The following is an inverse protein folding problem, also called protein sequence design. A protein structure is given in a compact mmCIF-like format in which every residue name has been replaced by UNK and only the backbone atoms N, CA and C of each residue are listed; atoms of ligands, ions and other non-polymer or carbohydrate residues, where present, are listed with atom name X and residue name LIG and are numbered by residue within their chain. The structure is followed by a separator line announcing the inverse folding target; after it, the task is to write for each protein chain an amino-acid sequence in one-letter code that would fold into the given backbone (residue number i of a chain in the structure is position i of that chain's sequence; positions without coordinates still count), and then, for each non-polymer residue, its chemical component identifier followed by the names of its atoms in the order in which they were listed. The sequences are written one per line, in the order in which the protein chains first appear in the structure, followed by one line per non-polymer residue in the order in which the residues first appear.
data_IF_420238649669
#
_entry.id   IF_420238649669
#
_cell.length_a   1.000
_cell.length_b   1.000
_cell.length_c   1.000
_cell.angle_alpha   90.00
_cell.angle_beta   90.00
_cell.angle_gamma   90.00
#
_symmetry.space_group_name_H-M   'P 1'
#
loop_
_entity.id
_entity.type
_entity.pdbx_description
1 polymer ?
#
# COMPACT_ATOMS: atom_id res chain seq x y z
N UNK A 1 -59.87 9.26 -13.82
CA UNK A 1 -59.36 7.85 -13.78
C UNK A 1 -58.41 7.05 -13.39
N UNK A 2 -56.74 8.04 -13.98
CA UNK A 2 -55.64 8.20 -13.39
C UNK A 2 -55.15 8.31 -12.28
N UNK A 3 -56.26 8.98 -10.89
CA UNK A 3 -55.53 9.31 -9.94
C UNK A 3 -56.02 7.95 -9.15
N UNK A 4 -57.30 7.13 -9.48
CA UNK A 4 -57.43 6.27 -8.73
C UNK A 4 -56.53 4.80 -8.97
N UNK A 5 -56.37 4.71 -10.39
CA UNK A 5 -55.61 3.52 -10.14
C UNK A 5 -54.09 3.72 -9.55
N UNK A 6 -53.61 5.09 -10.00
CA UNK A 6 -52.30 5.49 -8.98
C UNK A 6 -52.95 5.10 -7.20
N UNK A 7 -53.37 5.32 -6.51
CA UNK A 7 -53.62 5.27 -5.34
C UNK A 7 -53.78 3.48 -5.10
N UNK A 8 -54.55 3.00 -5.89
CA UNK A 8 -54.23 1.10 -5.87
C UNK A 8 -53.79 0.57 -5.48
N UNK A 9 -52.45 1.08 -6.33
CA UNK A 9 -51.46 0.58 -7.12
C UNK A 9 -50.30 0.95 -5.65
N UNK A 10 -49.90 2.31 -5.09
CA UNK A 10 -49.45 2.30 -3.86
C UNK A 10 -50.08 1.81 -2.74
N UNK A 11 -51.47 1.64 -2.81
CA UNK A 11 -51.44 0.95 -1.57
C UNK A 11 -51.02 -0.91 -1.58
N UNK A 12 -51.18 -1.49 -2.60
CA UNK A 12 -50.24 -2.76 -3.31
C UNK A 12 -49.12 -2.72 -2.72
N UNK A 13 -48.28 -1.30 -3.44
CA UNK A 13 -46.86 -1.47 -2.68
C UNK A 13 -46.86 -1.67 -1.40
N UNK A 14 -47.89 -0.92 -1.08
CA UNK A 14 -47.11 -0.41 1.10
C UNK A 14 -47.60 -2.09 1.56
N UNK A 15 -48.92 -2.75 1.28
CA UNK A 15 -49.23 -3.62 1.77
C UNK A 15 -48.03 -5.13 1.37
N UNK A 16 -47.78 -4.82 0.65
CA UNK A 16 -46.11 -6.13 -0.28
C UNK A 16 -45.06 -5.90 0.44
N UNK A 17 -44.80 -4.50 0.49
CA UNK A 17 -43.40 -4.45 0.91
C UNK A 17 -43.70 -4.54 2.81
N UNK A 18 -44.58 -4.45 3.30
CA UNK A 18 -44.61 -5.23 4.74
C UNK A 18 -44.50 -6.26 5.19
N UNK A 19 -45.19 -6.95 4.16
CA UNK A 19 -45.18 -8.40 4.15
C UNK A 19 -43.53 -8.98 4.19
N UNK A 20 -43.05 -8.37 3.06
CA UNK A 20 -41.11 -8.16 2.42
C UNK A 20 -40.52 -8.13 3.62
N UNK A 21 -40.50 -7.13 4.16
CA UNK A 21 -40.12 -6.26 5.84
C UNK A 21 -40.10 -7.39 6.43
N UNK A 22 -41.43 -8.71 6.49
CA UNK A 22 -41.14 -9.81 7.99
C UNK A 22 -40.18 -10.84 7.14
N UNK A 23 -39.70 -11.35 6.25
CA UNK A 23 -39.08 -12.16 5.32
C UNK A 23 -40.02 -12.97 4.03
N UNK A 24 -40.97 -11.99 4.03
CA UNK A 24 -41.94 -12.92 3.17
C UNK A 24 -41.16 -12.90 0.98
N UNK A 25 -40.43 -13.79 0.89
CA UNK A 25 -39.74 -13.75 -0.23
C UNK A 25 -40.91 -13.69 -1.79
N UNK A 26 -42.33 -14.29 -1.26
CA UNK A 26 -42.80 -14.07 -2.43
C UNK A 26 -43.71 -12.78 -2.33
N UNK A 27 -43.49 -11.99 -1.23
CA UNK A 27 -44.25 -10.44 -1.58
C UNK A 27 -43.11 -9.67 -2.06
N UNK A 28 -41.71 -10.23 -1.59
CA UNK A 28 -40.51 -9.55 -2.26
C UNK A 28 -40.64 -9.81 -3.58
N UNK A 29 -40.75 -10.45 -3.94
CA UNK A 29 -40.54 -10.99 -5.92
C UNK A 29 -42.04 -10.01 -6.05
N UNK A 30 -43.13 -10.39 -5.76
CA UNK A 30 -44.37 -9.47 -6.54
C UNK A 30 -43.79 -7.94 -6.58
N UNK A 31 -43.54 -7.52 -5.15
CA UNK A 31 -43.19 -6.15 -5.20
C UNK A 31 -42.02 -5.80 -6.03
N UNK A 32 -40.75 -6.87 -6.91
CA UNK A 32 -40.09 -6.64 -7.50
C UNK A 32 -40.76 -6.73 -8.78
N UNK A 33 -41.68 -7.67 -9.48
CA UNK A 33 -41.94 -7.76 -10.88
C UNK A 33 -42.84 -6.45 -10.85
N UNK A 34 -43.70 -5.79 -10.11
CA UNK A 34 -44.76 -4.70 -10.12
C UNK A 34 -43.65 -3.03 -10.36
N UNK A 35 -42.40 -3.41 -9.65
CA UNK A 35 -41.74 -1.84 -9.54
C UNK A 35 -40.21 -1.88 -10.77
N UNK A 36 -40.14 -3.11 -11.14
CA UNK A 36 -39.03 -3.22 -12.39
C UNK A 36 -39.04 -2.33 -12.84
N UNK A 37 -40.20 -2.16 -13.83
CA UNK A 37 -40.18 -1.49 -15.16
C UNK A 37 -39.74 0.10 -14.68
N UNK A 38 -40.15 0.90 -13.59
CA UNK A 38 -40.39 2.12 -12.78
C UNK A 38 -38.51 2.01 -12.52
N UNK A 39 -37.92 1.18 -11.95
CA UNK A 39 -36.51 0.87 -11.81
C UNK A 39 -35.69 1.22 -13.33
N UNK A 40 -36.01 0.26 -13.97
CA UNK A 40 -35.59 0.62 -15.43
C UNK A 40 -35.35 1.99 -15.85
N UNK A 41 -36.45 2.20 -16.17
CA UNK A 41 -37.05 4.04 -16.22
C UNK A 41 -35.83 5.08 -15.33
N UNK A 42 -35.74 4.85 -14.24
CA UNK A 42 -34.88 5.76 -13.26
C UNK A 42 -33.56 5.78 -13.92
N UNK A 43 -33.34 4.58 -14.14
CA UNK A 43 -31.38 3.91 -14.49
C UNK A 43 -31.03 4.75 -15.68
N UNK A 44 -32.18 4.15 -16.64
CA UNK A 44 -31.74 4.50 -17.99
C UNK A 44 -31.69 6.74 -17.87
N UNK A 45 -32.63 6.91 -17.13
CA UNK A 45 -32.52 8.48 -16.84
C UNK A 45 -31.19 9.01 -16.24
N UNK A 46 -30.83 8.29 -15.19
CA UNK A 46 -29.49 8.55 -14.31
C UNK A 46 -28.08 7.97 -15.56
N UNK A 47 -28.22 6.74 -16.02
CA UNK A 47 -26.93 5.86 -16.51
C UNK A 47 -26.75 6.81 -17.94
N UNK A 48 -28.27 7.60 -18.91
CA UNK A 48 -27.91 8.63 -19.86
C UNK A 48 -26.71 9.84 -19.55
N UNK A 49 -26.79 10.18 -17.78
CA UNK A 49 -25.56 11.24 -17.44
C UNK A 49 -24.74 10.85 -17.03
N UNK A 50 -24.19 9.46 -16.49
CA UNK A 50 -23.58 9.31 -16.21
C UNK A 50 -22.52 7.85 -16.66
N UNK A 51 -23.12 7.80 -17.92
CA UNK A 51 -22.29 6.47 -18.70
C UNK A 51 -20.65 6.50 -18.45
N UNK A 52 -20.27 7.60 -18.45
CA UNK A 52 -18.58 7.45 -18.10
C UNK A 52 -17.73 7.14 -16.53
N UNK A 53 -18.89 7.70 -15.95
CA UNK A 53 -18.73 7.35 -14.14
C UNK A 53 -19.36 5.41 -14.22
N UNK A 54 -20.26 5.36 -14.94
CA UNK A 54 -20.86 3.54 -14.90
C UNK A 54 -19.31 3.09 -15.72
N UNK A 55 -19.26 3.08 -16.96
CA UNK A 55 -18.23 2.34 -17.46
C UNK A 55 -16.61 2.45 -16.73
N UNK A 56 -16.48 3.30 -16.18
CA UNK A 56 -15.21 3.50 -15.42
C UNK A 56 -15.23 2.74 -13.95
N UNK A 57 -16.25 2.77 -13.54
CA UNK A 57 -16.50 1.51 -12.78
C UNK A 57 -16.85 0.21 -12.84
N UNK A 58 -16.58 -0.34 -14.17
CA UNK A 58 -17.25 -1.47 -14.78
C UNK A 58 -18.86 -1.37 -14.42
N UNK A 59 -19.53 -1.24 -14.18
CA UNK A 59 -20.84 -1.39 -14.04
C UNK A 59 -21.80 -1.44 -15.97
N UNK A 60 -21.72 -2.62 -15.81
CA UNK A 60 -23.02 -3.19 -16.84
C UNK A 60 -24.69 -2.88 -16.76
N UNK A 61 -25.40 -2.48 -17.93
CA UNK A 61 -26.86 -2.52 -17.53
C UNK A 61 -27.53 -3.52 -16.76
N UNK A 62 -26.69 -5.12 -17.30
CA UNK A 62 -27.55 -6.07 -16.40
C UNK A 62 -26.72 -6.10 -14.86
N UNK A 63 -26.09 -5.42 -14.83
CA UNK A 63 -25.80 -5.09 -13.19
C UNK A 63 -26.48 -4.18 -12.52
N UNK A 64 -26.84 -3.63 -13.00
CA UNK A 64 -28.02 -2.62 -12.91
C UNK A 64 -29.26 -3.25 -12.41
N UNK A 65 -29.60 -4.32 -13.12
CA UNK A 65 -31.27 -5.17 -13.12
C UNK A 65 -30.93 -5.61 -11.45
N UNK A 66 -29.90 -6.31 -11.31
CA UNK A 66 -29.75 -7.38 -10.31
C UNK A 66 -29.42 -6.23 -9.12
N UNK A 67 -28.56 -4.83 -9.09
CA UNK A 67 -29.02 -4.08 -8.13
C UNK A 67 -30.46 -3.16 -7.86
N UNK A 68 -31.13 -3.51 -8.77
CA UNK A 68 -32.60 -2.83 -8.63
C UNK A 68 -33.24 -4.07 -7.98
N UNK A 69 -32.66 -5.32 -7.82
CA UNK A 69 -33.45 -6.29 -6.62
C UNK A 69 -33.43 -5.42 -5.60
N UNK A 70 -32.31 -5.84 -4.64
CA UNK A 70 -31.70 -4.89 -3.75
C UNK A 70 -32.04 -4.08 -3.17
N UNK A 71 -32.22 -2.73 -4.16
CA UNK A 71 -33.09 -1.26 -3.81
C UNK A 71 -34.72 -1.49 -3.16
N UNK A 72 -35.43 -2.78 -4.28
CA UNK A 72 -36.45 -2.95 -3.34
C UNK A 72 -36.33 -4.01 -2.09
N UNK A 73 -35.69 -4.83 -2.13
CA UNK A 73 -35.52 -5.15 -0.96
C UNK A 73 -35.02 -4.58 0.35
N UNK A 74 -34.34 -3.29 -0.04
CA UNK A 74 -34.09 -2.46 1.50
C UNK A 74 -35.09 -1.34 1.20
N UNK A 75 -36.27 -0.94 0.58
CA UNK A 75 -37.10 -0.41 0.31
C UNK A 75 -38.13 -0.85 1.31
N UNK A 76 -38.35 -2.50 0.89
CA UNK A 76 -38.82 -2.59 1.69
C UNK A 76 -38.96 -2.73 2.95
N UNK A 77 -37.66 -3.20 3.64
CA UNK A 77 -37.59 -3.26 4.69
C UNK A 77 -37.61 -1.58 5.49
N UNK A 78 -37.46 -1.16 5.08
CA UNK A 78 -37.46 0.36 5.50
C UNK A 78 -38.09 1.46 5.20
N UNK A 79 -39.27 0.77 4.34
CA UNK A 79 -40.66 1.53 3.70
C UNK A 79 -41.32 1.69 5.61
N UNK A 80 -42.30 3.41 5.62
CA UNK A 80 -43.21 3.58 6.63
C UNK A 80 -43.80 4.62 6.01
N UNK A 81 -45.31 3.55 6.06
CA UNK A 81 -46.18 4.04 5.41
C UNK A 81 -47.00 5.40 5.95
N UNK A 82 -46.43 5.42 7.59
CA UNK A 82 -47.27 6.57 8.27
C UNK A 82 -46.18 7.62 8.15
N UNK A 83 -45.36 7.53 7.32
CA UNK A 83 -44.70 9.44 6.95
C UNK A 83 -45.11 9.83 5.85
N UNK A 84 -46.40 9.40 5.28
CA UNK A 84 -47.04 9.78 4.20
C UNK A 84 -46.72 10.02 2.83
N UNK A 85 -45.52 9.55 2.77
CA UNK A 85 -44.71 9.26 1.44
C UNK A 85 -45.20 8.05 0.50
N UNK A 86 -45.19 8.32 -0.59
CA UNK A 86 -45.94 7.46 -1.88
C UNK A 86 -44.06 6.28 -2.09
N UNK A 87 -44.59 5.28 -2.19
CA UNK A 87 -43.56 4.10 -2.40
C UNK A 87 -42.61 4.13 -3.11
N UNK A 88 -42.90 4.55 -4.31
CA UNK A 88 -42.21 4.96 -5.70
C UNK A 88 -41.47 5.98 -5.57
N UNK A 89 -41.98 7.01 -4.70
CA UNK A 89 -40.91 8.29 -4.10
C UNK A 89 -39.83 7.45 -2.63
N UNK A 90 -40.44 6.67 -2.20
CA UNK A 90 -39.29 5.83 -1.59
C UNK A 90 -38.29 5.13 -2.37
N UNK A 91 -38.78 4.39 -3.18
CA UNK A 91 -38.13 3.29 -4.22
C UNK A 91 -37.33 4.11 -4.77
N UNK A 92 -37.35 5.61 -5.52
CA UNK A 92 -36.25 6.28 -5.77
C UNK A 92 -35.32 6.74 -5.45
N UNK A 93 -35.23 7.11 -3.86
CA UNK A 93 -34.43 7.17 -2.52
C UNK A 93 -33.59 5.82 -2.85
N UNK A 94 -34.40 4.80 -2.29
CA UNK A 94 -33.77 3.68 -1.94
C UNK A 94 -32.53 3.19 -3.44
N UNK A 95 -33.10 3.10 -4.48
CA UNK A 95 -32.48 3.28 -6.00
C UNK A 95 -30.96 4.06 -5.84
N UNK A 96 -31.03 5.53 -5.74
CA UNK A 96 -29.68 5.81 -5.63
C UNK A 96 -29.15 5.65 -4.72
N UNK A 97 -29.43 5.26 -3.06
CA UNK A 97 -28.87 4.35 -2.39
C UNK A 97 -28.03 3.20 -2.83
N UNK A 98 -28.84 2.39 -3.24
CA UNK A 98 -27.96 1.24 -4.06
C UNK A 98 -26.71 1.80 -5.03
N UNK A 99 -27.36 2.36 -5.91
CA UNK A 99 -26.37 2.97 -7.26
C UNK A 99 -25.15 3.18 -6.67
N UNK A 100 -25.14 4.14 -5.85
CA UNK A 100 -23.60 4.78 -4.76
C UNK A 100 -23.44 3.85 -3.97
N UNK A 101 -24.22 2.77 -3.33
CA UNK A 101 -23.68 1.17 -3.19
C UNK A 101 -22.80 0.35 -4.19
N UNK A 102 -23.16 0.79 -5.11
CA UNK A 102 -22.79 -0.44 -6.44
C UNK A 102 -21.51 0.31 -6.76
N UNK A 103 -21.52 1.56 -7.29
CA UNK A 103 -20.21 2.46 -7.55
C UNK A 103 -19.07 2.48 -6.45
N UNK A 104 -19.32 2.45 -5.22
CA UNK A 104 -18.76 2.08 -4.47
C UNK A 104 -18.11 1.06 -3.57
N UNK A 105 -18.78 0.20 -3.91
CA UNK A 105 -18.84 -1.42 -2.83
C UNK A 105 -18.84 -1.18 -1.48
N UNK A 106 -19.10 -0.07 -0.67
CA UNK A 106 -19.51 0.22 0.41
C UNK A 106 -17.97 0.93 1.33
N UNK A 107 -17.02 1.30 0.01
CA UNK A 107 -15.69 2.05 0.01
C UNK A 107 -15.77 3.11 -0.24
N UNK A 108 -16.65 4.70 0.58
CA UNK A 108 -16.36 5.44 0.60
C UNK A 108 -15.58 6.62 1.53
N UNK A 109 -15.75 7.53 0.38
CA UNK A 109 -14.46 8.71 1.29
C UNK A 109 -14.91 10.41 0.92
N UNK A 110 -15.05 11.07 1.85
CA UNK A 110 -15.93 12.65 1.53
C UNK A 110 -14.15 13.35 1.12
N UNK A 111 -14.74 14.27 -0.21
CA UNK A 111 -13.60 15.12 -0.46
C UNK A 111 -14.67 16.54 -0.79
N UNK A 112 -13.82 17.30 -0.30
CA UNK A 112 -13.59 19.02 -0.47
C UNK A 112 -13.62 18.97 -1.36
N UNK A 113 -14.81 19.44 -2.77
CA UNK A 113 -14.52 20.14 -3.78
C UNK A 113 -13.94 21.59 -3.87
N UNK A 114 -13.37 22.05 -5.24
CA UNK A 114 -13.16 23.14 -5.19
C UNK A 114 -14.25 24.54 -5.16
N UNK A 115 -15.53 23.78 -5.05
CA UNK A 115 -17.04 24.59 -4.75
C UNK A 115 -16.86 24.44 -3.47
N UNK A 116 -16.45 24.08 -2.42
CA UNK A 116 -16.28 23.63 -1.14
C UNK A 116 -17.55 22.76 -0.18
N UNK A 117 -18.07 22.35 -1.54
CA UNK A 117 -18.88 21.37 -1.37
C UNK A 117 -18.66 19.91 -0.68
N UNK A 118 -18.73 18.75 0.49
CA UNK A 118 -18.48 17.53 0.66
C UNK A 118 -19.05 16.56 -0.22
N UNK A 119 -18.35 16.11 -1.12
CA UNK A 119 -18.89 14.93 -2.20
C UNK A 119 -18.16 13.85 -1.68
N UNK A 120 -19.31 13.12 -1.96
CA UNK A 120 -18.56 11.30 -1.66
C UNK A 120 -18.46 10.52 -2.69
N UNK A 121 -17.22 10.30 -2.99
CA UNK A 121 -16.81 9.17 -4.39
C UNK A 121 -16.20 8.39 -3.63
N UNK A 122 -15.94 6.83 -4.29
CA UNK A 122 -15.64 6.03 -4.41
C UNK A 122 -14.05 5.75 -3.54
N UNK A 123 -13.97 5.06 -2.94
CA UNK A 123 -12.36 4.44 -2.04
C UNK A 123 -12.14 3.17 -2.41
N UNK A 124 -12.67 2.63 -3.17
CA UNK A 124 -12.50 1.34 -3.90
C UNK A 124 -11.00 1.83 -4.77
N UNK A 125 -9.62 1.01 -4.32
CA UNK A 125 -8.64 1.54 -5.52
C UNK A 125 -8.80 0.47 -6.50
N UNK A 126 -10.00 -0.37 -7.13
CA UNK A 126 -10.34 -1.20 -8.41
C UNK A 126 -10.36 -0.21 -9.01
N UNK A 127 -11.33 1.19 -8.65
CA UNK A 127 -12.01 2.29 -9.62
C UNK A 127 -10.78 3.07 -9.79
N UNK A 128 -9.67 2.84 -9.30
CA UNK A 128 -9.04 3.57 -9.76
C UNK A 128 -7.58 3.03 -10.13
N UNK A 129 -7.87 1.83 -10.93
CA UNK A 129 -6.52 1.07 -11.41
C UNK A 129 -6.30 0.63 -12.90
N UNK A 130 -5.09 0.93 -13.49
CA UNK A 130 -4.84 0.90 -14.66
C UNK A 130 -4.81 -0.49 -14.94
N UNK A 131 -5.41 -1.11 -16.15
CA UNK A 131 -4.79 -2.30 -16.30
C UNK A 131 -3.54 -2.54 -17.21
N UNK A 132 -2.52 -3.55 -16.13
CA UNK A 132 -1.27 -3.67 -16.78
C UNK A 132 -1.10 -4.46 -18.11
N UNK A 133 -2.45 -4.77 -19.19
CA UNK A 133 -1.85 -5.52 -20.38
C UNK A 133 -2.84 -4.01 -21.17
N UNK A 134 -3.00 -2.85 -20.34
CA UNK A 134 -3.31 -1.55 -21.66
C UNK A 134 -1.57 -1.15 -22.05
N UNK A 135 -1.55 -1.00 -23.22
CA UNK A 135 -0.61 -0.45 -24.12
C UNK A 135 0.14 1.04 -23.13
N UNK A 136 1.44 1.08 -22.80
CA UNK A 136 1.93 1.64 -22.18
C UNK A 136 2.75 3.26 -23.29
N UNK A 137 2.14 3.09 -24.54
CA UNK A 137 2.33 4.85 -25.48
C UNK A 137 1.38 5.57 -25.62
N UNK A 138 1.74 6.56 -25.76
CA UNK A 138 0.78 7.69 -25.98
C UNK A 138 -0.38 7.60 -26.89
N UNK A 139 -0.01 6.94 -27.95
CA UNK A 139 -0.80 6.48 -29.26
C UNK A 139 -1.84 5.27 -28.91
N UNK A 140 -1.26 4.65 -28.03
CA UNK A 140 -1.94 3.12 -28.17
C UNK A 140 -1.29 2.37 -29.18
N UNK A 141 -0.48 2.66 -30.40
CA UNK A 141 0.56 1.87 -31.49
C UNK A 141 1.78 0.91 -30.47
N UNK A 142 2.10 1.36 -29.55
CA UNK A 142 3.00 0.30 -29.11
C UNK A 142 2.66 -1.16 -28.42
N UNK A 143 3.64 -1.80 -28.82
CA UNK A 143 2.94 -2.97 -28.40
C UNK A 143 3.73 -3.95 -27.31
N UNK A 144 3.91 -2.68 -26.21
CA UNK A 144 4.93 -2.99 -24.91
C UNK A 144 3.28 -1.94 -23.80
N UNK A 145 3.28 -3.42 -22.77
CA UNK A 145 2.36 -3.33 -22.18
C UNK A 145 2.77 -2.42 -20.88
N UNK A 146 1.68 -1.95 -19.82
CA UNK A 146 2.32 -1.83 -18.80
C UNK A 146 3.29 -2.78 -17.72
N UNK A 147 2.17 -4.00 -18.16
CA UNK A 147 2.80 -4.72 -17.30
C UNK A 147 4.51 -5.10 -17.57
N UNK A 148 4.59 -5.13 -18.78
CA UNK A 148 5.87 -5.85 -19.23
C UNK A 148 7.06 -4.38 -18.83
N UNK A 149 6.84 -3.11 -18.46
CA UNK A 149 7.19 -2.07 -18.05
C UNK A 149 8.03 -1.82 -16.42
N UNK A 150 6.95 -2.90 -15.52
CA UNK A 150 7.07 -3.07 -13.91
C UNK A 150 7.98 -3.98 -13.70
N UNK A 151 9.20 -3.65 -13.12
CA UNK A 151 10.58 -4.22 -12.96
C UNK A 151 10.12 -5.22 -11.62
N UNK A 152 10.55 -6.67 -11.54
CA UNK A 152 10.26 -7.72 -10.56
C UNK A 152 11.44 -6.94 -9.31
N UNK A 153 10.49 -6.85 -7.92
CA UNK A 153 11.57 -6.08 -7.07
C UNK A 153 12.53 -7.25 -6.52
N UNK A 154 12.24 -9.06 -6.83
CA UNK A 154 12.67 -10.20 -6.03
C UNK A 154 13.45 -9.92 -6.75
N UNK A 155 13.66 -10.51 -8.29
CA UNK A 155 14.78 -10.23 -9.07
C UNK A 155 15.92 -9.50 -9.28
N UNK A 156 15.53 -7.56 -8.85
CA UNK A 156 16.20 -6.87 -8.75
C UNK A 156 17.23 -6.95 -7.23
N UNK A 157 16.68 -7.52 -6.43
CA UNK A 157 17.73 -7.96 -5.21
C UNK A 157 18.34 -8.93 -5.10
N UNK A 158 18.01 -9.86 -5.86
CA UNK A 158 18.59 -11.66 -6.03
C UNK A 158 19.78 -11.20 -6.69
N UNK A 159 19.88 -10.03 -7.85
CA UNK A 159 21.05 -9.77 -8.70
C UNK A 159 22.00 -8.89 -7.83
N UNK A 160 21.36 -7.86 -6.68
CA UNK A 160 22.03 -7.25 -5.81
C UNK A 160 23.07 -8.37 -4.92
N UNK A 161 21.80 -9.15 -4.30
CA UNK A 161 22.45 -9.98 -3.53
C UNK A 161 23.84 -10.69 -3.47
N UNK A 162 23.65 -11.27 -5.18
CA UNK A 162 25.01 -11.78 -5.50
C UNK A 162 26.22 -10.98 -5.62
N UNK A 163 26.06 -9.93 -5.75
CA UNK A 163 27.28 -9.23 -5.87
C UNK A 163 27.79 -8.83 -4.47
N UNK A 164 26.88 -8.37 -3.53
CA UNK A 164 26.99 -7.83 -2.23
C UNK A 164 27.50 -8.87 -1.73
N UNK A 165 27.15 -10.02 -2.12
CA UNK A 165 28.02 -11.99 -0.90
C UNK A 165 29.24 -11.85 -1.38
N UNK A 166 29.79 -11.53 -2.78
CA UNK A 166 31.29 -11.79 -3.61
C UNK A 166 31.52 -10.27 -2.62
N UNK A 167 31.32 -9.37 -2.45
CA UNK A 167 32.01 -8.58 -1.74
C UNK A 167 32.14 -8.47 -0.01
N UNK A 168 30.71 -9.04 0.23
CA UNK A 168 31.51 -9.42 1.46
C UNK A 168 32.44 -10.13 2.31
N UNK A 169 32.17 -11.37 1.00
CA UNK A 169 33.31 -12.63 1.34
C UNK A 169 34.72 -12.13 0.96
N UNK A 170 35.06 -11.55 0.45
CA UNK A 170 36.24 -10.35 -0.18
C UNK A 170 36.32 -9.55 1.49
N UNK A 171 35.86 -8.91 1.83
CA UNK A 171 35.97 -7.75 2.93
C UNK A 171 36.16 -9.07 4.17
N UNK A 172 35.42 -9.93 4.36
CA UNK A 172 35.91 -10.42 5.44
C UNK A 172 36.79 -11.37 5.25
N UNK A 173 37.72 -12.04 4.24
CA UNK A 173 39.16 -12.46 4.21
C UNK A 173 39.96 -11.54 4.32
N UNK A 174 39.54 -10.31 3.85
CA UNK A 174 40.56 -8.74 3.98
C UNK A 174 40.70 -8.66 5.49
N UNK A 175 39.85 -8.67 6.53
CA UNK A 175 39.56 -8.32 7.96
C UNK A 175 40.22 -9.84 8.84
N UNK A 176 40.04 -11.03 8.41
CA UNK A 176 40.30 -11.95 9.36
C UNK A 176 41.81 -12.17 8.77
N UNK A 177 42.40 -11.93 7.77
CA UNK A 177 44.06 -11.56 7.39
C UNK A 177 44.47 -10.74 8.19
N UNK A 178 44.00 -9.48 8.57
CA UNK A 178 44.18 -8.51 9.12
C UNK A 178 44.29 -8.64 10.38
N UNK A 179 43.18 -9.41 11.11
CA UNK A 179 43.53 -9.93 12.73
C UNK A 179 43.99 -11.00 12.89
N UNK A 180 44.77 -12.00 12.19
CA UNK A 180 45.74 -12.86 12.02
C UNK A 180 46.93 -12.16 12.19
N UNK A 181 47.88 -11.01 11.81
CA UNK A 181 48.79 -10.56 12.19
C UNK A 181 48.63 -9.87 13.03
N UNK A 182 47.61 -9.65 14.23
CA UNK A 182 47.87 -8.89 15.58
C UNK A 182 48.37 -9.82 16.48
N UNK A 183 49.31 -8.74 17.39
CA UNK A 183 49.40 -9.51 19.07
C UNK A 183 48.14 -10.35 19.30
N UNK A 184 48.41 -11.55 19.93
CA UNK A 184 47.27 -12.83 20.54
C UNK A 184 46.65 -12.02 21.20
N UNK A 185 46.98 -10.97 22.23
CA UNK A 185 46.06 -10.17 23.25
C UNK A 185 45.48 -9.19 22.66
N UNK A 186 45.76 -8.89 21.66
CA UNK A 186 45.00 -7.60 20.85
C UNK A 186 43.54 -8.03 19.90
N UNK A 187 43.70 -9.29 19.52
CA UNK A 187 43.10 -10.66 18.93
C UNK A 187 42.16 -10.90 19.59
N UNK A 188 42.37 -11.34 20.72
CA UNK A 188 41.56 -11.79 22.31
C UNK A 188 40.51 -10.58 22.43
N UNK A 189 41.18 -9.40 22.28
CA UNK A 189 40.32 -8.31 23.26
C UNK A 189 39.40 -7.91 22.01
N UNK A 190 39.57 -7.48 20.53
CA UNK A 190 38.44 -7.55 19.53
C UNK A 190 37.43 -8.39 19.62
N UNK A 191 37.98 -9.80 19.35
CA UNK A 191 36.95 -10.93 19.19
C UNK A 191 35.62 -10.97 20.04
N UNK A 192 36.35 -10.73 21.42
CA UNK A 192 35.48 -10.80 22.92
C UNK A 192 34.54 -9.41 22.81
N UNK A 193 35.21 -8.49 22.03
CA UNK A 193 33.89 -7.14 21.98
C UNK A 193 33.13 -6.61 20.69
N UNK A 194 33.67 -7.38 19.68
CA UNK A 194 33.13 -7.04 18.31
C UNK A 194 32.44 -8.72 18.13
N UNK A 195 32.89 -9.60 18.07
CA UNK A 195 32.17 -10.93 17.52
C UNK A 195 31.74 -11.85 18.34
N UNK A 196 31.72 -11.45 19.90
CA UNK A 196 30.83 -11.94 20.76
C UNK A 196 30.38 -11.25 21.77
N UNK A 197 30.11 -9.30 21.37
CA UNK A 197 28.74 -8.48 21.68
C UNK A 197 29.33 -8.59 23.21
N UNK A 198 30.84 -8.60 23.87
CA UNK A 198 30.73 -8.86 25.73
C UNK A 198 31.30 -7.45 25.52
N UNK A 199 30.73 -6.85 26.62
CA UNK A 199 30.86 -5.53 27.49
C UNK A 199 32.33 -4.91 27.24
N UNK A 200 33.13 -4.35 27.69
CA UNK A 200 34.22 -3.85 28.10
C UNK A 200 34.24 -4.51 29.73
N UNK A 201 33.32 -4.79 30.46
CA UNK A 201 33.81 -5.09 31.71
C UNK A 201 34.10 -6.60 31.66
N UNK A 202 33.14 -7.48 30.83
CA UNK A 202 33.03 -8.95 30.94
C UNK A 202 34.60 -8.88 29.90
N UNK A 203 34.75 -8.64 28.48
CA UNK A 203 36.30 -8.69 27.81
C UNK A 203 37.46 -8.49 29.08
N UNK A 204 37.53 -7.61 29.87
CA UNK A 204 38.36 -7.62 31.18
C UNK A 204 38.29 -8.52 31.87
N UNK A 205 37.31 -9.05 31.94
CA UNK A 205 37.07 -10.32 32.98
C UNK A 205 37.60 -11.55 32.14
N UNK A 206 37.64 -11.68 30.68
CA UNK A 206 37.97 -13.00 30.19
C UNK A 206 39.35 -12.86 30.14
N UNK A 207 39.51 -11.71 29.64
CA UNK A 207 41.56 -11.64 29.31
C UNK A 207 42.19 -11.59 30.08
N UNK A 208 41.19 -11.34 31.64
CA UNK A 208 42.18 -11.24 33.16
C UNK A 208 43.05 -9.78 33.23
N UNK A 209 42.70 -8.88 32.00
CA UNK A 209 43.19 -7.27 32.74
C UNK A 209 42.29 -6.33 33.13
N UNK A 210 42.71 -5.08 33.70
CA UNK A 210 41.91 -4.10 33.72
C UNK A 210 41.25 -3.47 32.81
N UNK A 211 39.90 -3.00 32.91
CA UNK A 211 39.12 -1.78 31.97
C UNK A 211 39.99 -1.35 31.45
N UNK A 212 40.86 -0.22 32.26
CA UNK A 212 41.83 0.69 31.23
C UNK A 212 42.43 0.14 29.89
N UNK A 213 43.47 -0.68 30.92
CA UNK A 213 43.78 -1.64 29.78
C UNK A 213 43.70 -2.17 28.77
N UNK A 214 42.54 -3.00 28.38
CA UNK A 214 41.13 -3.75 27.49
C UNK A 214 41.11 -2.33 26.69
N UNK A 215 41.19 -1.27 27.09
CA UNK A 215 40.39 0.09 26.13
C UNK A 215 41.88 0.29 25.53
N UNK A 216 42.99 0.07 26.18
CA UNK A 216 44.12 0.55 25.57
C UNK A 216 44.41 -0.32 24.55
N UNK A 217 44.54 -1.52 24.73
CA UNK A 217 44.96 -2.98 23.74
C UNK A 217 44.15 -2.62 22.42
N UNK A 218 42.60 -2.07 22.61
CA UNK A 218 41.97 -2.07 22.06
C UNK A 218 41.56 -1.07 20.88
N UNK A 219 42.49 0.23 21.23
CA UNK A 219 42.81 1.21 20.42
C UNK A 219 44.56 1.08 20.28
N UNK A 220 45.14 0.12 20.54
CA UNK A 220 46.33 -0.02 20.04
C UNK A 220 45.93 -0.82 18.54
N UNK A 221 44.98 -2.22 18.81
CA UNK A 221 44.61 -2.95 17.97
C UNK A 221 43.95 -2.15 16.53
N UNK A 222 43.20 -1.23 17.28
CA UNK A 222 42.57 -0.38 15.75
C UNK A 222 43.18 0.55 15.25
N UNK A 223 44.29 1.01 15.65
CA UNK A 223 45.80 1.51 15.24
C UNK A 223 46.31 1.31 14.13
N UNK A 224 46.59 -0.57 14.65
CA UNK A 224 47.42 -1.03 13.43
C UNK A 224 46.56 -1.58 12.36
N UNK A 225 45.02 -1.76 12.92
CA UNK A 225 44.29 -2.30 11.37
C UNK A 225 44.07 -0.94 10.89
N UNK A 226 43.90 0.10 11.14
CA UNK A 226 44.25 0.86 10.40
C UNK A 226 45.15 1.42 9.39
N UNK A 227 46.34 0.90 10.00
CA UNK A 227 47.95 1.16 9.19
C UNK A 227 47.67 -0.16 7.81
N UNK A 228 47.08 -1.12 7.70
CA UNK A 228 47.29 -2.57 6.88
C UNK A 228 46.69 -1.52 5.36
N UNK A 229 47.75 -1.66 4.35
CA UNK A 229 47.19 -0.83 3.48
C UNK A 229 46.05 -1.95 2.51
N UNK A 230 46.19 -2.90 3.00
CA UNK A 230 44.96 -3.46 2.74
C UNK A 230 43.15 -3.89 3.08
N UNK A 231 43.22 -2.89 4.46
CA UNK A 231 41.92 -3.26 4.70
C UNK A 231 42.05 -1.18 4.58
N UNK A 232 42.59 -0.32 4.22
CA UNK A 232 42.82 0.80 4.08
C UNK A 232 41.92 1.04 2.28
N UNK A 233 41.62 -0.05 0.83
CA UNK A 233 41.27 0.16 0.14
C UNK A 233 39.63 -0.35 -0.21
N UNK A 234 39.72 -1.10 1.10
CA UNK A 234 37.91 -1.15 1.76
C UNK A 234 37.10 -0.40 2.89
N UNK A 235 38.21 0.35 3.11
CA UNK A 235 38.07 1.58 3.83
C UNK A 235 37.59 2.86 3.37
N UNK A 236 38.12 3.30 2.31
CA UNK A 236 38.01 4.39 1.52
C UNK A 236 36.93 3.85 0.73
N UNK A 237 37.01 2.05 0.04
CA UNK A 237 36.01 1.96 -0.59
C UNK A 237 34.39 2.00 0.02
N UNK A 238 34.36 1.57 1.14
CA UNK A 238 33.42 1.86 2.36
C UNK A 238 33.11 3.20 2.43
N UNK A 239 33.80 4.09 2.64
CA UNK A 239 33.53 5.49 2.61
C UNK A 239 33.12 5.82 1.29
N UNK A 240 33.39 5.36 0.17
CA UNK A 240 33.41 6.10 -1.35
C UNK A 240 32.08 5.35 -1.37
N UNK A 241 31.91 3.75 -1.72
CA UNK A 241 30.36 2.56 -2.18
C UNK A 241 29.67 2.56 -0.86
N UNK A 242 30.01 2.59 0.18
CA UNK A 242 28.84 2.89 0.96
C UNK A 242 27.87 4.35 0.75
N UNK A 243 28.65 5.37 0.01
CA UNK A 243 27.91 6.70 -0.61
C UNK A 243 27.17 6.16 -1.84
N UNK A 244 27.90 5.23 -2.33
CA UNK A 244 26.85 4.46 -3.56
C UNK A 244 26.00 3.11 -3.62
N UNK A 245 26.41 2.62 -2.08
CA UNK A 245 25.22 1.16 -1.52
C UNK A 245 23.64 1.74 -1.80
N UNK A 246 23.04 1.11 -2.52
CA UNK A 246 21.49 1.40 -2.50
C UNK A 246 21.49 2.82 -3.38
N UNK A 247 22.04 2.93 -4.37
CA UNK A 247 22.03 3.92 -5.14
C UNK A 247 21.12 3.67 -6.39
N UNK A 248 20.63 2.47 -6.40
CA UNK A 248 19.04 2.25 -6.82
C UNK A 248 18.07 3.69 -6.82
N UNK A 249 17.09 3.35 -7.69
CA UNK A 249 15.96 4.88 -7.72
C UNK A 249 15.06 3.85 -6.61
N UNK A 250 14.99 2.50 -6.16
CA UNK A 250 13.87 2.30 -4.95
C UNK A 250 14.39 2.96 -3.81
N UNK A 251 15.77 2.77 -3.56
CA UNK A 251 16.33 3.25 -2.38
C UNK A 251 16.47 4.67 -1.99
N UNK A 252 16.72 5.38 -3.47
CA UNK A 252 16.42 6.78 -3.06
C UNK A 252 15.06 7.20 -3.17
N UNK A 253 13.64 6.61 -3.43
CA UNK A 253 12.15 6.76 -3.57
C UNK A 253 12.21 6.86 -2.14
N UNK A 254 12.46 5.58 -1.27
CA UNK A 254 12.57 5.50 0.11
C UNK A 254 13.07 6.07 1.14
N UNK A 255 13.84 6.60 1.04
CA UNK A 255 15.26 7.09 1.64
C UNK A 255 15.92 8.52 1.31
N UNK A 256 15.78 8.78 0.26
CA UNK A 256 16.17 10.61 0.18
C UNK A 256 17.86 9.93 -0.52
N UNK A 257 18.74 10.94 -0.75
CA UNK A 257 19.48 10.36 -1.67
C UNK A 257 20.82 10.42 -0.89
N UNK A 258 21.71 9.67 -1.79
CA UNK A 258 22.66 9.07 -1.14
C UNK A 258 23.82 10.18 -0.75
N UNK A 259 23.71 11.04 -0.78
CA UNK A 259 24.44 11.84 -0.01
C UNK A 259 24.19 12.57 1.63
N UNK A 260 22.99 12.63 1.07
CA UNK A 260 22.24 12.88 2.54
C UNK A 260 22.12 11.96 3.62
N UNK A 261 21.65 10.27 3.34
CA UNK A 261 22.00 9.32 4.09
C UNK A 261 23.15 8.98 4.30
N UNK A 262 24.45 9.13 3.95
CA UNK A 262 25.69 8.85 4.05
C UNK A 262 26.01 10.03 5.28
N UNK A 263 25.99 11.61 4.85
CA UNK A 263 25.60 12.59 6.07
C UNK A 263 25.26 12.50 7.10
N UNK A 264 24.18 12.06 7.10
CA UNK A 264 23.28 11.47 8.40
C UNK A 264 24.10 10.57 8.99
N UNK A 265 24.51 9.11 8.53
CA UNK A 265 25.22 8.01 9.19
C UNK A 265 26.51 8.78 9.96
N UNK A 266 27.71 9.41 8.92
CA UNK A 266 28.47 9.86 9.17
C UNK A 266 28.28 10.65 10.77
N UNK A 267 27.47 11.86 10.84
CA UNK A 267 26.63 12.54 11.81
C UNK A 267 26.37 11.43 12.82
N UNK A 268 25.56 10.01 13.05
CA UNK A 268 25.25 9.62 13.66
C UNK A 268 26.58 9.06 14.44
N UNK A 269 27.33 8.07 13.78
CA UNK A 269 28.34 7.82 14.33
C UNK A 269 29.83 8.31 14.76
N UNK A 270 29.73 10.12 14.37
CA UNK A 270 30.92 10.73 15.10
C UNK A 270 31.71 10.83 14.08
N UNK A 271 32.05 10.25 12.64
CA UNK A 271 32.83 9.81 12.17
C UNK A 271 33.60 11.30 10.99
N UNK A 272 32.45 12.04 11.16
CA UNK A 272 32.15 13.68 9.83
C UNK A 272 34.42 13.90 10.39
N UNK A 273 34.54 13.95 11.53
CA UNK A 273 35.78 14.32 12.17
C UNK A 273 37.05 14.05 11.81
N UNK A 274 36.95 12.83 10.92
CA UNK A 274 38.21 11.52 11.10
C UNK A 274 38.83 12.11 9.52
N UNK A 275 39.06 13.13 9.59
CA UNK A 275 39.90 13.90 8.43
C UNK A 275 40.95 14.65 8.71
N UNK A 276 42.56 14.43 8.82
CA UNK A 276 42.80 16.20 8.46
C UNK A 276 43.02 16.62 6.84
#
# INVERSE_FOLDING_TARGET
MESAKNTGQQETNAALAALAATGNAFALGQLWEINKGLLHSMFWKWYSGHREQADAHGMTVDDFEQEGFFAVQYAAEHYDPGKGIAFSTWLAYAMKRQIDQALTNGHRRNITGTDGKIHTISADPLNHCTSLDAPAGTDGESDTTFGELLPDQTAAREMQGVEDRLYHEQMHDAVENALEKLPPDELEVLRCHFYQDKTYKETASVVGKDLSTVRAIEGRALRNLRADPKLRRWHDDFITTRAWSNAGFFAWQNSGSIEERTIESLENRNLLNVCP
#
